data_IF_293558354491
#
_entry.id   IF_293558354491
#
_cell.length_a   1.000
_cell.length_b   1.000
_cell.length_c   1.000
_cell.angle_alpha   90.00
_cell.angle_beta   90.00
_cell.angle_gamma   90.00
#
_symmetry.space_group_name_H-M   'P 1'
#
loop_
_entity.id
_entity.type
_entity.pdbx_description
1 polymer ?
#
# COMPACT_ATOMS: atom_id res chain seq x y z
N UNK A 1 -25.22 -1.18 5.92
CA UNK A 1 -24.32 -0.65 4.81
C UNK A 1 -22.70 -0.46 5.46
N UNK A 2 -22.08 -0.98 4.34
CA UNK A 2 -20.70 -0.43 4.76
C UNK A 2 -20.60 1.29 4.38
N UNK A 3 -19.19 1.37 5.11
CA UNK A 3 -19.31 3.23 5.83
C UNK A 3 -18.58 3.98 4.35
N UNK A 4 -17.93 3.06 3.77
CA UNK A 4 -17.02 3.84 2.93
C UNK A 4 -15.75 2.52 2.88
N UNK A 5 -14.83 2.85 1.70
CA UNK A 5 -13.72 2.47 1.86
C UNK A 5 -12.36 3.10 2.48
N UNK A 6 -11.51 2.25 2.96
CA UNK A 6 -10.37 3.22 2.92
C UNK A 6 -9.06 1.88 2.55
N UNK A 7 -8.26 2.81 2.40
CA UNK A 7 -7.55 2.17 1.71
C UNK A 7 -5.65 2.11 2.86
N UNK A 8 -5.27 0.74 3.04
CA UNK A 8 -4.09 0.92 4.28
C UNK A 8 -2.47 0.72 3.04
N UNK A 9 -1.78 1.82 3.04
CA UNK A 9 -0.83 1.05 2.52
C UNK A 9 0.67 1.00 3.73
N UNK A 10 0.91 -0.29 3.52
CA UNK A 10 1.95 -0.74 4.29
C UNK A 10 3.43 -1.23 3.35
N UNK A 11 4.45 -1.25 3.87
CA UNK A 11 5.58 -1.84 3.24
C UNK A 11 5.85 -3.92 3.80
N UNK A 12 6.23 -4.10 2.62
CA UNK A 12 6.43 -5.53 2.66
C UNK A 12 6.95 -6.42 3.63
N UNK A 13 7.14 -5.64 4.96
CA UNK A 13 7.83 -6.68 6.12
C UNK A 13 6.89 -6.39 7.30
N UNK A 14 6.95 -7.22 8.31
CA UNK A 14 6.01 -7.46 9.14
C UNK A 14 5.75 -6.27 10.50
N UNK A 15 7.08 -5.56 10.66
CA UNK A 15 7.26 -4.44 11.17
C UNK A 15 5.97 -3.05 10.60
N UNK A 16 5.52 -3.11 9.10
CA UNK A 16 4.53 -2.37 9.07
C UNK A 16 3.52 -2.80 8.59
N UNK A 17 3.10 -3.90 8.57
CA UNK A 17 2.14 -4.69 7.92
C UNK A 17 1.21 -5.31 9.05
N UNK A 18 1.60 -5.66 10.69
CA UNK A 18 1.27 -6.45 12.19
C UNK A 18 0.04 -5.01 12.72
N UNK A 19 0.68 -3.84 12.65
CA UNK A 19 0.38 -2.44 12.82
C UNK A 19 -0.91 -1.91 11.81
N UNK A 20 -0.90 -2.75 10.61
CA UNK A 20 -2.09 -2.32 9.62
C UNK A 20 -2.84 -3.26 9.71
N UNK A 21 -2.83 -4.31 9.69
CA UNK A 21 -3.45 -5.42 10.09
C UNK A 21 -4.26 -5.35 11.47
N UNK A 22 -3.65 -4.55 12.74
CA UNK A 22 -4.01 -4.15 13.54
C UNK A 22 -5.54 -3.34 13.37
N UNK A 23 -5.01 -1.94 12.92
CA UNK A 23 -5.97 -0.96 12.38
C UNK A 23 -7.65 -1.88 11.30
N UNK A 24 -6.80 -2.73 10.61
CA UNK A 24 -7.97 -3.12 9.46
C UNK A 24 -8.62 -4.26 10.33
N UNK A 25 -8.69 -5.06 11.25
CA UNK A 25 -9.77 -5.20 12.32
C UNK A 25 -10.58 -4.51 12.67
N UNK A 26 -9.84 -3.69 13.66
CA UNK A 26 -10.65 -2.29 14.10
C UNK A 26 -11.76 -1.82 13.40
N UNK A 27 -11.44 -1.24 11.90
CA UNK A 27 -11.85 -0.54 10.63
C UNK A 27 -13.12 -1.42 10.10
N UNK A 28 -12.86 -2.55 10.16
CA UNK A 28 -13.73 -3.82 9.52
C UNK A 28 -15.17 -3.69 10.48
N UNK A 29 -14.16 -3.92 12.19
CA UNK A 29 -15.67 -4.12 13.02
C UNK A 29 -16.63 -2.70 13.28
N UNK A 30 -16.23 -1.47 12.53
CA UNK A 30 -16.23 -0.47 12.41
C UNK A 30 -17.20 -0.17 10.82
N UNK A 31 -17.30 -1.16 10.82
CA UNK A 31 -18.06 -1.41 9.65
C UNK A 31 -17.23 -0.74 8.15
N UNK A 32 -16.42 -0.50 8.00
CA UNK A 32 -15.07 0.08 6.77
C UNK A 32 -15.02 -1.32 6.07
N UNK A 33 -15.04 -1.25 4.56
CA UNK A 33 -14.16 -1.64 3.52
C UNK A 33 -12.29 -1.61 3.90
N UNK A 34 -11.60 -2.39 4.52
CA UNK A 34 -10.78 -2.11 4.01
C UNK A 34 -9.85 -2.84 2.82
N UNK A 35 -9.11 -2.23 2.23
CA UNK A 35 -8.39 -2.20 0.89
C UNK A 35 -6.48 -2.29 1.25
N UNK A 36 -5.79 -3.29 1.28
CA UNK A 36 -4.05 -3.25 1.23
C UNK A 36 -3.39 -2.96 0.31
N UNK A 37 -2.83 -1.65 0.41
CA UNK A 37 -1.70 -1.20 -0.80
C UNK A 37 -0.47 -1.57 -0.23
N UNK A 38 0.24 -3.06 -0.94
CA UNK A 38 1.81 -3.28 -0.42
C UNK A 38 2.62 -3.79 -1.35
N UNK A 39 3.99 -3.98 -1.05
CA UNK A 39 4.47 -5.18 -2.49
C UNK A 39 4.81 -6.76 -2.36
N UNK A 40 5.03 -7.21 -4.28
CA UNK A 40 4.76 -8.41 -3.29
C UNK A 40 5.71 -9.46 -2.68
N UNK A 41 6.60 -8.74 -1.76
CA UNK A 41 7.29 -8.77 -0.33
C UNK A 41 6.54 -9.31 0.60
N UNK A 42 5.10 -8.57 0.38
CA UNK A 42 4.22 -8.65 1.76
C UNK A 42 3.28 -10.09 1.50
N UNK A 43 3.36 -10.87 0.15
CA UNK A 43 2.75 -11.80 -0.15
C UNK A 43 2.70 -13.47 1.00
N UNK A 44 4.32 -12.67 1.82
CA UNK A 44 3.80 -13.92 2.90
C UNK A 44 3.71 -13.49 4.34
N UNK A 45 3.27 -12.57 4.17
CA UNK A 45 2.14 -12.40 5.17
C UNK A 45 0.91 -11.47 4.81
N UNK A 46 0.54 -12.17 3.52
CA UNK A 46 -0.72 -11.56 3.35
C UNK A 46 -2.02 -12.15 3.17
N UNK A 47 -1.41 -13.86 3.41
CA UNK A 47 -2.55 -14.93 3.77
C UNK A 47 -3.64 -14.81 4.92
N UNK A 48 -3.39 -13.94 5.54
CA UNK A 48 -4.59 -13.79 6.89
C UNK A 48 -4.43 -12.22 6.92
N UNK A 49 -4.46 -11.21 6.17
CA UNK A 49 -4.77 -9.56 6.35
C UNK A 49 -6.04 -9.46 6.22
N UNK A 50 -6.65 -8.86 7.18
CA UNK A 50 -8.75 -8.99 6.81
C UNK A 50 -8.54 -8.16 6.02
N UNK A 51 -8.15 -7.69 4.41
CA UNK A 51 -8.71 -6.80 3.93
C UNK A 51 -9.75 -7.75 2.62
N UNK A 52 -10.85 -6.61 2.46
CA UNK A 52 -11.32 -7.11 1.16
C UNK A 52 -10.49 -7.27 0.02
N UNK A 53 -9.12 -7.03 -0.04
CA UNK A 53 -8.57 -6.75 -1.49
C UNK A 53 -7.08 -5.99 -1.28
N UNK A 54 -6.06 -6.77 -1.56
CA UNK A 54 -4.69 -6.79 -1.18
C UNK A 54 -4.13 -6.59 -3.09
N UNK A 55 -3.54 -5.10 -3.20
CA UNK A 55 -3.05 -4.77 -4.44
C UNK A 55 -1.41 -4.47 -3.99
N UNK A 56 -1.06 -5.51 -5.01
CA UNK A 56 0.35 -5.02 -5.08
C UNK A 56 1.13 -4.29 -6.13
N UNK A 57 1.71 -3.18 -5.32
CA UNK A 57 2.35 -2.20 -5.96
C UNK A 57 3.99 -2.40 -6.43
N UNK A 58 4.38 -2.18 -7.41
CA UNK A 58 6.06 -1.81 -7.83
C UNK A 58 6.05 -0.71 -6.61
N UNK A 59 7.49 -1.05 -5.68
CA UNK A 59 8.11 -0.47 -5.31
C UNK A 59 9.83 -0.61 -5.53
N UNK A 60 10.70 0.23 -5.26
CA UNK A 60 11.92 0.00 -5.53
C UNK A 60 12.61 0.95 -4.11
N UNK A 61 13.57 -0.10 -3.28
CA UNK A 61 14.94 0.28 -2.60
C UNK A 61 15.38 1.12 -3.04
N UNK A 62 15.55 2.37 -2.71
CA UNK A 62 16.80 3.57 -3.37
C UNK A 62 18.42 3.04 -2.34
N UNK A 63 18.64 1.96 -2.28
CA UNK A 63 20.15 1.47 -1.86
C UNK A 63 21.08 1.31 -2.29
N UNK A 64 21.01 1.83 -3.65
CA UNK A 64 22.62 1.97 -4.42
C UNK A 64 23.15 3.03 -4.71
N UNK A 65 24.45 3.28 -4.80
CA UNK A 65 25.23 4.95 -5.09
C UNK A 65 25.28 4.81 -6.41
N UNK A 66 24.81 3.75 -7.54
CA UNK A 66 25.25 3.89 -8.69
C UNK A 66 23.58 4.60 -9.58
N UNK A 67 24.64 5.76 -10.67
CA UNK A 67 23.52 6.58 -10.57
C UNK A 67 22.58 5.56 -11.89
N UNK A 68 23.21 4.65 -12.60
CA UNK A 68 21.32 3.60 -13.73
C UNK A 68 20.75 3.45 -12.54
N UNK A 69 21.19 2.85 -11.56
CA UNK A 69 20.29 1.83 -10.68
C UNK A 69 19.55 2.88 -9.49
N UNK A 70 19.44 4.57 -9.65
CA UNK A 70 19.20 5.26 -9.25
C UNK A 70 18.05 5.66 -10.35
N UNK A 71 18.35 5.97 -11.52
CA UNK A 71 17.76 5.82 -12.58
C UNK A 71 16.30 4.99 -12.85
N UNK A 72 16.62 3.80 -12.64
CA UNK A 72 15.85 3.02 -12.41
C UNK A 72 14.94 2.40 -11.36
N UNK A 73 15.67 2.73 -10.12
CA UNK A 73 14.72 3.02 -8.98
C UNK A 73 13.18 3.75 -9.47
N UNK A 74 14.12 5.39 -10.24
CA UNK A 74 12.83 6.21 -10.06
C UNK A 74 11.85 6.03 -11.09
N UNK A 75 12.22 5.20 -12.08
CA UNK A 75 11.14 4.44 -12.87
C UNK A 75 10.00 3.78 -12.28
N UNK A 76 10.72 2.50 -11.43
CA UNK A 76 9.80 1.75 -10.24
C UNK A 76 8.80 2.44 -9.42
N UNK A 77 9.81 3.58 -8.99
CA UNK A 77 8.97 4.42 -8.39
C UNK A 77 7.82 5.16 -9.07
N UNK A 78 8.30 5.92 -10.10
CA UNK A 78 6.57 6.29 -10.84
C UNK A 78 5.87 5.38 -11.82
N UNK A 79 6.13 4.13 -11.71
CA UNK A 79 4.86 3.04 -12.16
C UNK A 79 3.99 2.62 -11.11
N UNK A 80 5.11 2.85 -9.86
CA UNK A 80 4.00 2.12 -9.07
C UNK A 80 3.36 3.65 -8.14
N UNK A 81 3.48 4.81 -9.12
CA UNK A 81 2.81 5.96 -8.51
C UNK A 81 1.27 5.99 -9.05
N UNK A 82 1.58 5.47 -10.32
CA UNK A 82 0.10 5.33 -11.48
C UNK A 82 -0.73 4.01 -11.65
N UNK A 83 0.21 3.00 -10.70
CA UNK A 83 -0.76 2.00 -10.50
C UNK A 83 -1.17 2.06 -8.53
N UNK A 84 -1.24 2.72 -8.28
CA UNK A 84 -1.32 3.60 -7.15
C UNK A 84 -2.54 4.43 -7.42
N UNK A 85 -2.24 5.44 -8.00
CA UNK A 85 -3.51 6.48 -9.17
C UNK A 85 -4.55 5.50 -9.47
N UNK A 86 -4.02 4.54 -9.82
CA UNK A 86 -5.23 3.58 -10.45
C UNK A 86 -6.23 2.60 -9.88
N UNK A 87 -6.08 2.42 -8.93
CA UNK A 87 -6.05 1.79 -7.72
C UNK A 87 -7.16 2.73 -6.83
N UNK A 88 -6.42 4.05 -6.28
CA UNK A 88 -7.28 5.01 -5.73
C UNK A 88 -8.75 5.38 -6.79
N UNK A 89 -7.85 5.76 -7.88
CA UNK A 89 -9.34 6.40 -8.98
C UNK A 89 -10.55 5.30 -8.84
N UNK A 90 -10.18 3.84 -8.70
CA UNK A 90 -11.33 2.81 -9.00
C UNK A 90 -11.95 2.47 -7.85
N UNK A 91 -11.14 2.74 -6.72
CA UNK A 91 -11.91 1.98 -5.32
C UNK A 91 -12.75 3.11 -4.49
N UNK A 92 -11.93 4.69 -5.06
CA UNK A 92 -12.52 6.14 -4.59
C UNK A 92 -12.53 5.89 -3.33
N UNK A 93 -11.53 5.77 -2.36
CA UNK A 93 -10.98 5.67 -0.67
C UNK A 93 -12.00 6.88 -0.05
N UNK A 94 -12.19 6.66 0.97
CA UNK A 94 -12.45 8.07 1.83
C UNK A 94 -11.19 8.24 2.56
N UNK A 95 -10.16 7.31 2.83
CA UNK A 95 -9.18 7.59 3.65
C UNK A 95 -8.15 6.83 3.18
N UNK A 96 -6.76 7.60 3.33
CA UNK A 96 -5.36 6.22 2.96
C UNK A 96 -4.69 6.66 3.72
N UNK A 97 -4.15 5.47 4.56
CA UNK A 97 -3.31 5.47 5.59
C UNK A 97 -1.96 4.79 5.68
N UNK A 98 -1.25 5.55 5.82
CA UNK A 98 0.53 5.11 5.12
C UNK A 98 1.04 5.08 6.96
N UNK A 99 1.25 3.13 6.67
CA UNK A 99 2.20 2.61 7.91
C UNK A 99 3.57 2.70 7.75
N UNK A 100 4.03 3.12 6.57
CA UNK A 100 5.56 2.98 6.38
C UNK A 100 6.18 2.50 5.12
N UNK A 101 7.16 2.03 5.04
CA UNK A 101 8.28 1.57 4.05
C UNK A 101 8.31 1.96 2.36
N UNK A 102 8.72 1.48 1.50
CA UNK A 102 9.28 2.12 0.42
C UNK A 102 7.85 1.80 -0.57
N UNK A 103 6.91 0.89 -0.60
CA UNK A 103 5.50 0.58 -0.92
C UNK A 103 4.67 1.95 -0.39
N UNK A 104 5.25 2.29 0.94
CA UNK A 104 4.12 3.66 0.35
C UNK A 104 3.71 5.04 0.26
N UNK A 105 5.02 5.01 -0.06
CA UNK A 105 5.38 6.52 -0.80
C UNK A 105 4.05 6.03 -1.83
N UNK A 106 3.98 5.30 -3.25
CA UNK A 106 3.47 5.78 -4.08
C UNK A 106 2.22 6.28 -3.63
N UNK A 107 1.59 5.00 -2.76
CA UNK A 107 0.39 5.45 -2.97
C UNK A 107 -0.44 6.68 -1.98
N UNK A 108 0.72 7.19 -1.13
CA UNK A 108 0.87 8.78 -0.34
C UNK A 108 0.59 9.63 -1.08
N UNK A 109 1.65 9.91 -1.97
CA UNK A 109 1.44 10.49 -3.15
C UNK A 109 0.47 10.63 -4.22
N UNK A 110 0.12 9.44 -4.50
CA UNK A 110 -1.29 9.33 -5.69
C UNK A 110 -2.90 9.98 -4.20
N UNK A 111 -2.81 9.90 -3.15
CA UNK A 111 -3.69 9.98 -2.56
C UNK A 111 -3.78 11.55 -2.30
N UNK A 112 -2.94 12.81 -2.41
CA UNK A 112 -2.63 13.94 -2.10
C UNK A 112 -3.51 14.53 -3.56
#
# INVERSE_FOLDING_TARGET
>A
MSRGVILLAAGGTGGHLFPAEALAHELNERGWKVHLATDHRAERYSGQFPAVNIHPIQSATLGSKNPLAVLSAFWTIWRGVRQASKIIARIKPEAVVGFGGYPTLPPLYAAT
#
